data_IF_971141685638
#
_entry.id   IF_971141685638
#
_cell.length_a   1.000
_cell.length_b   1.000
_cell.length_c   1.000
_cell.angle_alpha   90.00
_cell.angle_beta   90.00
_cell.angle_gamma   90.00
#
_symmetry.space_group_name_H-M   'P 1'
#
loop_
_entity.id
_entity.type
_entity.pdbx_description
1 polymer ?
#
# COMPACT_ATOMS: atom_id res chain seq x y z
N UNK A 1 -11.76 33.82 43.35
CA UNK A 1 -12.24 32.45 42.79
C UNK A 1 -12.56 32.45 41.67
N UNK A 2 -12.91 33.24 40.52
CA UNK A 2 -13.26 33.18 39.20
C UNK A 2 -11.95 32.71 38.45
N UNK A 3 -10.45 33.02 38.64
CA UNK A 3 -9.72 32.87 38.37
C UNK A 3 -9.31 31.51 37.92
N UNK A 4 -9.42 30.85 39.17
CA UNK A 4 -8.56 29.82 39.38
C UNK A 4 -9.82 28.71 39.01
N UNK A 5 -11.35 28.63 38.79
CA UNK A 5 -12.24 28.14 37.74
C UNK A 5 -11.75 27.60 36.64
N UNK A 6 -11.09 29.22 36.00
CA UNK A 6 -11.12 29.10 34.39
C UNK A 6 -9.88 28.39 34.24
N UNK A 7 -8.33 28.42 34.96
CA UNK A 7 -7.02 27.89 34.98
C UNK A 7 -7.72 26.13 35.16
N UNK A 8 -8.58 26.08 36.22
CA UNK A 8 -8.39 24.15 36.48
C UNK A 8 -9.39 23.55 34.59
N UNK A 9 -10.65 24.91 34.10
CA UNK A 9 -11.32 24.44 33.14
C UNK A 9 -9.92 24.03 31.91
N UNK A 10 -9.06 25.09 31.75
CA UNK A 10 -7.95 24.87 30.90
C UNK A 10 -7.24 23.70 30.98
N UNK A 11 -6.22 23.05 32.01
CA UNK A 11 -5.73 21.93 32.24
C UNK A 11 -6.63 21.20 31.81
N UNK A 12 -7.85 20.84 32.47
CA UNK A 12 -8.63 19.84 32.00
C UNK A 12 -9.19 19.46 30.82
N UNK A 13 -9.35 20.38 29.73
CA UNK A 13 -9.45 20.51 28.40
C UNK A 13 -8.29 20.15 27.84
N UNK A 14 -6.77 20.48 28.17
CA UNK A 14 -5.79 20.60 27.43
C UNK A 14 -5.19 19.06 27.05
N UNK A 15 -5.07 18.29 28.91
CA UNK A 15 -5.65 16.84 29.05
C UNK A 15 -6.22 16.29 28.01
N UNK A 16 -7.76 16.41 28.23
CA UNK A 16 -8.17 15.53 27.46
C UNK A 16 -8.01 15.56 26.04
N UNK A 17 -7.53 16.97 25.68
CA UNK A 17 -7.28 17.14 24.09
C UNK A 17 -6.17 16.08 23.64
N UNK A 18 -5.08 16.13 24.95
CA UNK A 18 -3.81 15.41 24.93
C UNK A 18 -4.06 13.76 24.53
N UNK A 19 -4.73 13.54 25.62
CA UNK A 19 -5.36 12.25 25.35
C UNK A 19 -5.78 11.68 24.18
N UNK A 20 -6.74 12.47 23.60
CA UNK A 20 -7.39 12.29 22.37
C UNK A 20 -6.23 12.04 21.04
N UNK A 21 -5.27 13.22 21.08
CA UNK A 21 -4.83 13.07 19.71
C UNK A 21 -3.53 11.76 19.98
N UNK A 22 -3.15 11.21 21.31
CA UNK A 22 -2.42 10.24 21.37
C UNK A 22 -3.00 8.62 20.88
N UNK A 23 -4.69 8.76 21.20
CA UNK A 23 -5.80 7.86 20.98
C UNK A 23 -5.82 7.88 19.56
N UNK A 24 -5.87 8.79 18.88
CA UNK A 24 -6.64 8.87 17.63
C UNK A 24 -5.48 9.18 16.40
N UNK A 25 -3.93 9.32 17.10
CA UNK A 25 -2.72 9.29 15.96
C UNK A 25 -2.97 7.77 15.09
N UNK A 26 -3.93 7.70 14.29
CA UNK A 26 -3.64 6.37 13.04
C UNK A 26 -2.13 6.14 12.73
N UNK A 27 -1.78 5.33 12.43
CA UNK A 27 -0.12 5.51 12.17
C UNK A 27 -0.46 5.72 10.91
N UNK A 28 0.29 7.01 10.66
CA UNK A 28 0.40 7.72 9.29
C UNK A 28 1.31 6.16 8.23
N UNK A 29 0.24 6.20 7.64
CA UNK A 29 1.23 5.50 6.46
C UNK A 29 1.81 6.02 5.43
N UNK A 30 3.11 5.98 5.93
CA UNK A 30 4.26 6.49 4.66
C UNK A 30 3.69 5.91 3.57
N UNK A 31 3.22 6.19 3.05
CA UNK A 31 3.07 5.18 1.40
C UNK A 31 4.67 6.45 0.87
N UNK A 32 5.39 5.05 0.92
CA UNK A 32 6.78 5.38 -0.05
C UNK A 32 6.74 4.88 -1.40
N UNK A 33 6.77 5.62 -2.29
CA UNK A 33 6.70 5.81 -3.66
C UNK A 33 8.16 5.15 -3.91
N UNK A 34 8.38 4.08 -4.02
CA UNK A 34 10.02 3.49 -4.42
C UNK A 34 9.15 2.58 -6.24
N UNK A 35 10.55 4.01 -6.80
CA UNK A 35 10.66 3.67 -7.86
C UNK A 35 11.48 2.27 -8.51
N UNK A 36 12.19 1.78 -7.34
CA UNK A 36 12.34 0.19 -7.69
C UNK A 36 11.59 -1.09 -6.38
N UNK A 37 10.75 -0.90 -6.08
CA UNK A 37 9.96 -2.16 -5.43
C UNK A 37 10.72 -3.23 -5.92
N UNK A 38 10.70 -3.37 -7.56
CA UNK A 38 11.34 -4.78 -8.16
C UNK A 38 12.28 -4.56 -8.65
N UNK A 39 12.97 -5.36 -8.45
CA UNK A 39 15.01 -5.40 -8.33
C UNK A 39 15.33 -5.49 -9.90
N UNK A 40 14.60 -6.24 -10.95
CA UNK A 40 14.70 -6.67 -12.31
C UNK A 40 13.70 -5.53 -13.36
N UNK A 41 13.11 -4.91 -12.90
CA UNK A 41 11.33 -3.91 -13.37
C UNK A 41 10.54 -4.89 -13.30
N UNK A 42 8.86 -4.43 -12.73
CA UNK A 42 8.44 -5.37 -13.55
C UNK A 42 8.12 -5.88 -14.59
N UNK A 43 8.23 -7.28 -14.65
CA UNK A 43 7.72 -7.62 -16.46
C UNK A 43 6.33 -8.35 -16.43
N UNK A 44 6.04 -7.45 -17.63
CA UNK A 44 4.49 -7.26 -17.64
C UNK A 44 4.55 -8.29 -19.33
N UNK A 45 4.40 -9.50 -19.62
CA UNK A 45 4.11 -10.35 -20.60
C UNK A 45 2.85 -10.35 -20.98
N UNK A 46 2.67 -9.95 -22.27
CA UNK A 46 1.57 -10.23 -22.63
C UNK A 46 1.39 -11.97 -23.39
N UNK A 47 0.35 -12.47 -22.96
CA UNK A 47 0.33 -14.15 -23.17
C UNK A 47 -1.38 -14.07 -23.53
N UNK A 48 -0.91 -15.51 -24.66
CA UNK A 48 -2.85 -15.85 -24.86
C UNK A 48 -4.39 -15.74 -24.29
N UNK A 49 -3.61 -15.74 -22.84
CA UNK A 49 -4.68 -15.92 -21.84
C UNK A 49 -4.94 -14.37 -21.14
N UNK A 50 -3.70 -13.56 -21.49
CA UNK A 50 -3.87 -11.87 -20.37
C UNK A 50 -2.44 -11.76 -20.47
N UNK A 51 -2.37 -10.96 -19.61
CA UNK A 51 -0.71 -10.43 -18.81
C UNK A 51 -0.29 -11.30 -17.80
N UNK A 52 0.98 -11.74 -18.02
CA UNK A 52 1.71 -12.34 -16.90
C UNK A 52 2.75 -11.07 -16.36
N UNK A 53 2.30 -11.30 -15.38
CA UNK A 53 3.12 -9.57 -13.86
C UNK A 53 3.63 -10.78 -13.19
N UNK A 54 4.93 -10.16 -13.35
CA UNK A 54 6.29 -10.49 -12.24
C UNK A 54 6.93 -9.32 -11.76
N UNK A 55 7.14 -9.55 -10.36
CA UNK A 55 8.26 -8.68 -10.32
C UNK A 55 8.35 -9.80 -8.67
N UNK A 56 10.11 -9.25 -8.59
CA UNK A 56 11.03 -9.68 -7.70
C UNK A 56 11.62 -9.02 -6.87
N UNK A 57 11.34 -9.25 -5.47
CA UNK A 57 11.42 -8.12 -4.37
C UNK A 57 12.98 -8.25 -3.98
N UNK A 58 13.81 -7.65 -2.52
CA UNK A 58 14.94 -7.52 -2.18
C UNK A 58 14.90 -8.27 -1.19
N UNK A 59 13.61 -8.40 -0.45
CA UNK A 59 13.52 -8.68 0.63
C UNK A 59 12.24 -9.70 0.47
N UNK A 60 11.92 -10.48 1.97
CA UNK A 60 10.27 -11.47 1.56
C UNK A 60 9.40 -10.51 2.20
N UNK A 61 8.63 -9.76 1.18
CA UNK A 61 7.54 -9.10 1.08
C UNK A 61 6.22 -10.13 1.01
N UNK A 62 4.81 -8.91 1.27
CA UNK A 62 3.21 -9.40 1.26
C UNK A 62 2.85 -8.48 -0.02
N UNK A 63 2.84 -8.91 -0.81
CA UNK A 63 2.40 -7.96 -2.27
C UNK A 63 1.33 -8.37 -2.76
N UNK A 64 0.26 -7.43 -3.14
CA UNK A 64 -0.98 -7.40 -3.85
C UNK A 64 -0.59 -6.32 -4.86
N UNK A 65 -1.85 -6.69 -5.75
CA UNK A 65 -1.57 -6.01 -7.31
C UNK A 65 -3.19 -5.13 -7.52
N UNK A 66 -3.01 -3.98 -7.45
CA UNK A 66 -4.14 -3.65 -7.72
C UNK A 66 -4.30 -3.61 -9.23
N UNK A 67 -5.42 -3.71 -9.56
CA UNK A 67 -5.85 -4.04 -10.89
C UNK A 67 -7.04 -2.78 -11.45
N UNK A 68 -7.01 -1.85 -12.30
CA UNK A 68 -8.05 -1.23 -12.82
C UNK A 68 -8.40 -2.59 -14.39
N UNK A 69 -9.89 -2.76 -13.92
CA UNK A 69 -10.10 -3.98 -15.01
C UNK A 69 -11.65 -3.61 -15.51
N UNK A 70 -12.37 -3.33 -16.60
CA UNK A 70 -13.60 -2.92 -17.16
C UNK A 70 -14.24 -1.71 -16.10
N UNK A 71 -13.07 -0.55 -15.92
CA UNK A 71 -13.45 0.64 -15.34
C UNK A 71 -13.92 0.08 -13.56
N UNK A 72 -13.47 -1.10 -13.02
CA UNK A 72 -13.30 -1.28 -11.60
C UNK A 72 -12.03 -1.66 -11.04
N UNK A 73 -11.67 -1.09 -10.21
CA UNK A 73 -10.38 -0.77 -8.97
C UNK A 73 -10.49 -2.32 -8.45
N UNK A 74 -9.97 -3.13 -8.07
CA UNK A 74 -9.73 -4.34 -7.59
C UNK A 74 -8.57 -4.40 -7.22
N UNK A 75 -8.23 -5.06 -5.78
CA UNK A 75 -7.19 -5.67 -5.20
C UNK A 75 -6.83 -6.86 -4.88
N UNK A 76 -5.84 -7.44 -5.51
CA UNK A 76 -5.66 -9.09 -5.77
C UNK A 76 -4.12 -9.55 -5.03
N UNK A 77 -4.04 -10.45 -3.94
CA UNK A 77 -2.62 -10.96 -3.18
C UNK A 77 -2.05 -11.73 -4.72
N UNK A 78 -1.23 -11.21 -4.47
CA UNK A 78 0.20 -11.72 -5.45
C UNK A 78 0.38 -13.25 -5.14
N UNK A 79 0.60 -13.96 -5.84
CA UNK A 79 1.02 -15.66 -5.94
C UNK A 79 2.80 -15.54 -5.42
N UNK A 80 3.26 -16.24 -4.48
CA UNK A 80 4.62 -15.82 -4.24
C UNK A 80 5.47 -16.83 -4.26
N UNK A 81 6.93 -17.53 -4.75
CA UNK A 81 7.77 -18.43 -4.22
C UNK A 81 7.73 -18.69 -2.66
N UNK A 82 8.34 -19.82 -2.55
CA UNK A 82 8.40 -20.21 -0.69
C UNK A 82 8.93 -19.37 -0.11
N UNK A 83 10.05 -18.64 -0.91
CA UNK A 83 10.93 -17.58 -0.21
C UNK A 83 10.20 -16.13 -0.14
N UNK A 84 9.03 -15.68 -0.50
CA UNK A 84 8.35 -14.58 -0.75
C UNK A 84 8.97 -13.39 -1.48
N UNK A 85 9.71 -13.96 -2.21
CA UNK A 85 10.87 -12.89 -2.93
C UNK A 85 10.46 -12.80 -4.17
N UNK A 86 9.92 -13.42 -4.77
CA UNK A 86 8.96 -13.57 -6.06
C UNK A 86 7.33 -13.94 -6.54
N UNK A 87 6.85 -12.28 -7.09
CA UNK A 87 5.46 -12.42 -6.95
C UNK A 87 5.17 -12.34 -8.31
N UNK A 88 3.82 -13.30 -8.52
CA UNK A 88 3.09 -12.84 -10.04
C UNK A 88 2.00 -12.87 -9.77
N UNK A 89 1.48 -12.58 -11.05
CA UNK A 89 -0.02 -13.18 -11.18
C UNK A 89 -0.58 -13.18 -12.40
N UNK A 90 -1.17 -13.95 -12.91
CA UNK A 90 -1.71 -13.98 -14.00
C UNK A 90 -3.18 -12.78 -14.64
N UNK A 91 -3.54 -11.77 -15.25
CA UNK A 91 -4.52 -10.91 -15.46
C UNK A 91 -5.07 -11.18 -17.03
N UNK A 92 -6.56 -11.39 -16.74
CA UNK A 92 -7.32 -11.06 -17.99
C UNK A 92 -6.92 -9.86 -18.64
N UNK A 93 -7.41 -9.78 -20.00
CA UNK A 93 -6.87 -9.38 -21.02
C UNK A 93 -8.02 -8.19 -20.63
N UNK A 94 -8.94 -7.79 -19.93
CA UNK A 94 -9.62 -6.98 -19.81
C UNK A 94 -9.08 -5.72 -18.97
N UNK A 95 -7.73 -6.34 -18.54
CA UNK A 95 -7.22 -5.09 -17.74
C UNK A 95 -6.32 -4.05 -18.07
N UNK A 96 -6.63 -3.15 -17.90
CA UNK A 96 -5.45 -2.04 -18.50
C UNK A 96 -4.75 -0.92 -17.27
N UNK A 97 -4.87 -1.00 -16.25
CA UNK A 97 -4.05 -0.46 -15.26
C UNK A 97 -3.45 -1.28 -14.35
N UNK A 98 -2.18 -1.36 -13.90
CA UNK A 98 -1.91 -2.04 -12.65
C UNK A 98 -0.79 -0.95 -12.00
N UNK A 99 -0.78 -1.66 -10.46
CA UNK A 99 0.12 -1.18 -9.56
C UNK A 99 0.47 -2.17 -8.55
N UNK A 100 1.67 -2.45 -8.39
CA UNK A 100 2.02 -3.28 -6.99
C UNK A 100 1.96 -2.56 -5.92
N UNK A 101 1.27 -3.47 -4.91
CA UNK A 101 1.25 -2.94 -3.20
C UNK A 101 2.16 -3.68 -2.34
N UNK A 102 3.37 -3.52 -2.11
CA UNK A 102 3.98 -4.51 -1.00
C UNK A 102 4.03 -4.02 0.69
N UNK A 103 3.94 -4.91 1.87
CA UNK A 103 3.78 -4.49 3.33
C UNK A 103 5.46 -4.45 3.10
N UNK A 104 5.99 -3.48 3.59
CA UNK A 104 7.45 -3.61 4.34
C UNK A 104 7.15 -2.84 5.97
N UNK A 105 7.17 -3.66 6.88
CA UNK A 105 6.72 -3.38 8.44
C UNK A 105 5.43 -3.19 8.20
N UNK A 106 5.49 -1.55 9.03
CA UNK A 106 4.43 -0.91 9.09
C UNK A 106 3.94 -0.07 8.20
N UNK A 107 4.76 -0.27 7.05
CA UNK A 107 4.90 1.00 5.75
C UNK A 107 4.49 0.38 4.53
N UNK A 108 4.08 0.85 3.35
CA UNK A 108 3.45 0.31 2.62
C UNK A 108 4.43 0.56 0.90
N UNK A 109 4.55 0.14 0.42
CA UNK A 109 5.89 -0.07 -0.72
C UNK A 109 4.76 0.09 -1.86
N UNK A 110 4.55 1.39 -2.81
CA UNK A 110 4.37 0.73 -4.11
C UNK A 110 4.98 1.58 -5.67
N UNK A 111 4.43 0.83 -6.35
CA UNK A 111 4.81 1.55 -7.99
C UNK A 111 4.03 2.57 -8.56
N UNK A 112 4.54 3.21 -8.94
CA UNK A 112 3.41 3.40 -10.29
C UNK A 112 2.14 3.09 -11.10
N UNK A 113 1.19 3.94 -11.33
CA UNK A 113 0.01 2.71 -12.18
C UNK A 113 1.41 2.68 -13.51
N UNK A 114 0.99 1.65 -14.05
CA UNK A 114 1.50 1.05 -14.95
C UNK A 114 0.28 0.69 -16.11
N UNK A 115 0.30 1.43 -17.16
CA UNK A 115 -0.66 1.01 -18.70
C UNK A 115 -0.28 -0.88 -19.16
N UNK A 116 -1.47 -1.20 -19.37
CA UNK A 116 -1.59 -2.55 -20.03
C UNK A 116 -1.57 -2.26 -21.13
N UNK A 117 -0.77 -2.47 -22.19
CA UNK A 117 -1.20 -2.14 -24.15
C UNK A 117 -0.57 -3.75 -24.81
#
# INVERSE_FOLDING_TARGET
MQSVLVYGLVLAVTMSVAYMVNRFQTPTSHVTQATSLCINKNIVEKTESGYLIFCETKSPLNCALRTVCEDEEKSTPLKSDASRTSHYEVLPTACTNIKIECAEGNSTIETDWMLLD
#
